data_IF_976104451025
#
_entry.id   IF_976104451025
#
_cell.length_a   1.000
_cell.length_b   1.000
_cell.length_c   1.000
_cell.angle_alpha   90.00
_cell.angle_beta   90.00
_cell.angle_gamma   90.00
#
_symmetry.space_group_name_H-M   'P 1'
#
loop_
_entity.id
_entity.type
_entity.pdbx_description
1 polymer ?
#
# COMPACT_ATOMS: atom_id res chain seq x y z
N UNK A 1 -28.21 0.23 70.04
CA UNK A 1 -29.49 -0.42 70.23
C UNK A 1 -29.53 -0.65 69.04
N UNK A 2 -29.61 -1.57 68.26
CA UNK A 2 -29.74 -3.15 69.14
C UNK A 2 -28.56 -3.83 68.09
N UNK A 3 -28.07 -4.68 68.92
CA UNK A 3 -26.71 -5.97 67.83
C UNK A 3 -27.79 -7.02 67.57
N UNK A 4 -27.81 -7.59 66.72
CA UNK A 4 -27.98 -9.20 66.19
C UNK A 4 -26.60 -9.91 65.27
N UNK A 5 -26.61 -10.78 65.99
CA UNK A 5 -25.45 -11.47 65.14
C UNK A 5 -26.39 -12.85 65.17
N UNK A 6 -25.63 -13.70 63.87
CA UNK A 6 -26.25 -14.96 63.86
C UNK A 6 -25.13 -15.59 62.55
N UNK A 7 -24.96 -16.95 63.42
CA UNK A 7 -23.90 -17.52 62.61
C UNK A 7 -24.41 -18.83 61.57
N UNK A 8 -23.68 -19.45 60.84
CA UNK A 8 -23.88 -21.00 60.10
C UNK A 8 -24.44 -20.69 58.59
N UNK A 9 -24.59 -21.77 57.80
CA UNK A 9 -23.52 -22.83 57.95
C UNK A 9 -22.91 -22.93 56.37
N UNK A 10 -21.34 -23.89 56.50
CA UNK A 10 -20.67 -24.33 55.74
C UNK A 10 -21.48 -25.34 54.70
N UNK A 11 -21.60 -25.48 53.64
CA UNK A 11 -21.50 -26.55 52.45
C UNK A 11 -20.64 -26.42 51.20
N UNK A 12 -19.47 -27.15 51.36
CA UNK A 12 -18.86 -27.43 50.29
C UNK A 12 -19.12 -28.29 49.06
N UNK A 13 -18.64 -27.29 47.97
CA UNK A 13 -19.36 -28.34 46.99
C UNK A 13 -17.99 -28.11 45.78
N UNK A 14 -16.80 -28.77 46.02
CA UNK A 14 -15.58 -28.71 44.79
C UNK A 14 -16.12 -28.90 43.31
N UNK A 15 -15.29 -27.93 42.48
CA UNK A 15 -15.53 -27.64 41.15
C UNK A 15 -14.70 -27.35 40.34
N UNK A 16 -13.87 -27.53 39.45
CA UNK A 16 -12.24 -27.29 39.23
C UNK A 16 -11.78 -25.98 39.22
N UNK A 17 -10.49 -25.40 38.93
CA UNK A 17 -9.82 -24.69 38.58
C UNK A 17 -9.85 -25.03 37.56
N UNK A 18 -9.99 -23.82 36.66
CA UNK A 18 -9.03 -23.34 35.66
C UNK A 18 -8.07 -22.08 35.43
N UNK A 19 -6.78 -22.19 35.58
CA UNK A 19 -5.72 -20.82 35.66
C UNK A 19 -5.90 -20.59 34.39
N UNK A 20 -6.21 -19.18 34.52
CA UNK A 20 -6.15 -18.62 32.91
C UNK A 20 -4.72 -17.97 32.95
N UNK A 21 -3.57 -18.61 31.64
CA UNK A 21 -2.50 -18.17 31.68
C UNK A 21 -2.44 -16.91 30.88
N UNK A 22 -1.86 -15.81 31.64
CA UNK A 22 -2.30 -14.54 30.50
C UNK A 22 -0.94 -14.51 29.23
N UNK A 23 -0.20 -15.36 29.00
CA UNK A 23 0.73 -15.42 27.46
C UNK A 23 0.38 -16.07 26.89
N UNK A 24 -1.18 -16.30 25.94
CA UNK A 24 -1.79 -16.87 25.11
C UNK A 24 -1.97 -15.81 24.54
N UNK A 25 -1.07 -14.66 23.96
CA UNK A 25 -1.35 -13.67 22.49
C UNK A 25 -0.88 -14.40 21.29
N UNK A 26 -2.01 -15.36 21.01
CA UNK A 26 -1.83 -16.31 19.52
C UNK A 26 -1.57 -15.36 18.68
N UNK A 27 -0.02 -15.68 18.34
CA UNK A 27 0.68 -15.56 17.48
C UNK A 27 0.08 -15.36 16.10
N UNK A 28 -1.06 -14.78 15.57
CA UNK A 28 -2.22 -14.19 14.73
C UNK A 28 -0.53 -13.66 13.57
N UNK A 29 -0.07 -12.63 14.00
CA UNK A 29 0.86 -11.65 13.11
C UNK A 29 1.50 -12.80 12.36
N UNK A 30 2.98 -13.63 12.98
CA UNK A 30 3.06 -14.63 12.52
C UNK A 30 2.78 -15.09 11.21
N UNK A 31 1.44 -15.96 11.69
CA UNK A 31 0.52 -16.56 10.46
C UNK A 31 0.13 -16.15 9.17
N UNK A 32 -0.13 -14.48 9.41
CA UNK A 32 -1.10 -13.85 8.67
C UNK A 32 0.60 -13.44 7.50
N UNK A 33 1.44 -13.09 8.12
CA UNK A 33 2.70 -12.93 7.50
C UNK A 33 3.44 -14.43 6.65
N UNK A 34 3.74 -14.88 7.29
CA UNK A 34 3.85 -16.40 6.41
C UNK A 34 2.98 -16.69 5.26
N UNK A 35 1.49 -16.00 4.48
CA UNK A 35 0.97 -16.61 3.90
C UNK A 35 1.28 -15.39 2.47
N UNK A 36 1.83 -14.12 2.78
CA UNK A 36 2.46 -13.00 2.05
C UNK A 36 3.65 -13.19 1.92
N UNK A 37 4.85 -13.75 2.08
CA UNK A 37 6.41 -14.52 2.15
C UNK A 37 5.88 -15.84 0.47
N UNK A 38 5.01 -16.45 0.56
CA UNK A 38 4.96 -17.71 -0.45
C UNK A 38 4.90 -17.89 -1.53
N UNK A 39 4.49 -16.61 -2.33
CA UNK A 39 4.62 -16.78 -3.82
C UNK A 39 5.87 -15.84 -4.28
N UNK A 40 6.74 -16.80 -4.43
CA UNK A 40 7.89 -16.43 -5.21
C UNK A 40 8.53 -17.82 -5.85
N UNK A 41 7.84 -18.62 -6.64
CA UNK A 41 8.55 -19.29 -7.57
C UNK A 41 7.44 -19.74 -8.86
N UNK A 42 7.77 -19.83 -9.86
CA UNK A 42 7.25 -20.84 -11.11
C UNK A 42 6.02 -19.79 -12.14
N UNK A 43 6.87 -19.13 -12.84
CA UNK A 43 5.90 -18.75 -14.08
C UNK A 43 6.05 -20.22 -15.05
N UNK A 44 4.35 -20.09 -15.71
CA UNK A 44 4.07 -20.20 -17.23
C UNK A 44 2.36 -20.52 -16.82
N UNK A 45 1.95 -19.90 -18.25
CA UNK A 45 0.81 -20.23 -19.26
C UNK A 45 -0.02 -18.94 -18.88
N UNK A 46 -0.06 -17.65 -20.15
CA UNK A 46 -0.52 -16.29 -20.34
C UNK A 46 -2.23 -16.51 -20.47
N UNK A 47 -3.15 -16.26 -19.93
CA UNK A 47 -3.94 -16.21 -19.84
C UNK A 47 -4.55 -14.55 -19.50
N UNK A 48 -5.54 -14.20 -20.08
CA UNK A 48 -5.87 -12.15 -19.64
C UNK A 48 -5.98 -11.86 -18.59
N UNK A 49 -4.45 -11.12 -18.14
CA UNK A 49 -4.02 -10.69 -16.76
C UNK A 49 -5.07 -9.72 -15.75
N UNK A 50 -6.32 -9.59 -16.01
CA UNK A 50 -6.92 -8.38 -15.24
C UNK A 50 -8.42 -8.74 -14.76
N UNK A 51 -8.92 -9.75 -15.42
CA UNK A 51 -9.85 -10.89 -15.32
C UNK A 51 -10.09 -11.67 -14.03
N UNK A 52 -9.98 -11.75 -12.92
CA UNK A 52 -9.88 -12.65 -11.80
C UNK A 52 -10.41 -13.63 -12.28
N UNK A 53 -10.15 -15.10 -12.69
CA UNK A 53 -10.97 -16.05 -12.98
C UNK A 53 -11.89 -16.70 -11.61
N UNK A 54 -13.34 -16.97 -12.30
CA UNK A 54 -14.63 -17.10 -10.85
C UNK A 54 -13.65 -18.02 -9.05
N UNK A 55 -12.93 -18.63 -9.64
CA UNK A 55 -11.66 -19.35 -8.45
C UNK A 55 -10.96 -18.44 -8.05
N UNK A 56 -10.35 -17.03 -7.95
CA UNK A 56 -9.87 -16.23 -7.27
C UNK A 56 -10.79 -15.56 -6.91
N UNK A 57 -12.26 -15.14 -7.22
CA UNK A 57 -13.02 -14.59 -6.46
C UNK A 57 -13.90 -15.58 -5.11
N UNK A 58 -13.28 -16.76 -5.28
CA UNK A 58 -13.62 -17.61 -4.09
C UNK A 58 -12.51 -17.56 -3.33
N UNK A 59 -11.26 -17.38 -4.02
CA UNK A 59 -10.32 -17.32 -2.58
C UNK A 59 -10.45 -16.35 -1.94
N UNK A 60 -10.81 -14.92 -2.59
CA UNK A 60 -10.88 -13.98 -1.31
C UNK A 60 -12.11 -13.81 -0.36
N UNK A 61 -12.92 -14.42 -0.91
CA UNK A 61 -14.60 -14.64 0.15
C UNK A 61 -13.99 -15.81 1.22
N UNK A 62 -13.33 -16.97 0.84
CA UNK A 62 -12.46 -17.55 1.41
C UNK A 62 -11.84 -17.45 2.48
N UNK A 63 -10.63 -16.57 1.89
CA UNK A 63 -9.88 -15.89 3.07
C UNK A 63 -10.74 -15.15 4.15
N UNK A 64 -11.26 -14.14 3.74
CA UNK A 64 -12.20 -13.12 4.32
C UNK A 64 -12.90 -13.98 5.51
N UNK A 65 -13.43 -15.04 5.19
CA UNK A 65 -14.67 -16.22 5.81
C UNK A 65 -13.38 -17.03 7.28
N UNK A 66 -12.16 -17.43 6.49
CA UNK A 66 -11.02 -17.68 7.09
C UNK A 66 -10.54 -17.09 8.30
N UNK A 67 -10.13 -15.80 8.14
CA UNK A 67 -9.65 -14.50 8.63
C UNK A 67 -10.67 -14.32 9.97
N UNK A 68 -12.07 -14.17 9.51
CA UNK A 68 -13.40 -14.38 10.43
C UNK A 68 -13.63 -15.30 11.38
N UNK A 69 -13.48 -16.31 11.11
CA UNK A 69 -13.83 -17.69 11.46
C UNK A 69 -12.14 -17.72 13.04
N UNK A 70 -11.05 -17.11 12.21
CA UNK A 70 -9.95 -17.22 13.52
C UNK A 70 -9.71 -16.50 14.76
N UNK A 71 -10.41 -15.34 14.10
CA UNK A 71 -11.01 -14.23 15.22
C UNK A 71 -12.15 -13.93 15.88
N UNK A 72 -13.04 -14.92 15.48
CA UNK A 72 -14.07 -15.57 16.11
C UNK A 72 -15.41 -14.77 16.02
N UNK A 73 -15.56 -13.89 14.63
CA UNK A 73 -16.47 -12.95 14.26
C UNK A 73 -17.13 -13.73 12.70
N UNK A 74 -18.36 -13.52 13.32
CA UNK A 74 -19.13 -14.67 11.88
C UNK A 74 -19.76 -13.47 10.63
N UNK A 75 -19.78 -12.33 11.07
CA UNK A 75 -20.36 -11.26 10.32
C UNK A 75 -18.98 -10.57 9.31
N UNK A 76 -19.05 -10.87 8.63
CA UNK A 76 -18.26 -10.57 7.28
C UNK A 76 -17.93 -8.75 7.02
N UNK A 77 -19.46 -8.35 7.06
CA UNK A 77 -19.00 -6.39 6.81
C UNK A 77 -18.81 -6.02 8.24
N UNK A 78 -18.49 -6.54 9.26
CA UNK A 78 -17.77 -6.04 10.89
C UNK A 78 -16.70 -5.10 10.37
N UNK A 79 -16.80 -3.85 11.49
CA UNK A 79 -15.51 -3.53 11.76
C UNK A 79 -14.39 -4.09 12.34
N UNK A 80 -14.41 -4.85 13.45
CA UNK A 80 -14.08 -6.34 14.00
C UNK A 80 -12.89 -6.89 13.19
N UNK A 81 -13.75 -7.60 11.91
CA UNK A 81 -12.70 -8.01 10.84
C UNK A 81 -11.67 -6.79 9.71
N UNK A 82 -12.41 -5.70 9.66
CA UNK A 82 -11.15 -4.69 8.73
C UNK A 82 -10.40 -4.19 9.83
N UNK A 83 -10.33 -4.13 11.25
CA UNK A 83 -9.41 -4.17 11.84
C UNK A 83 -8.49 -4.94 12.37
N UNK A 84 -8.97 -6.22 12.27
CA UNK A 84 -8.03 -7.49 12.00
C UNK A 84 -7.30 -7.03 10.63
N UNK A 85 -7.62 -7.26 9.87
CA UNK A 85 -6.83 -7.15 8.33
C UNK A 85 -5.89 -6.17 8.35
N UNK A 86 -6.40 -4.94 8.80
CA UNK A 86 -5.28 -3.70 8.68
C UNK A 86 -4.46 -4.32 9.62
N UNK A 87 -4.30 -5.20 11.53
CA UNK A 87 -3.01 -4.85 11.78
C UNK A 87 -2.68 -6.40 11.32
N UNK A 88 -2.93 -7.21 10.45
CA UNK A 88 -2.37 -8.20 9.65
C UNK A 88 -1.68 -8.07 8.27
N UNK A 89 -2.08 -6.56 7.92
CA UNK A 89 -1.40 -6.00 6.51
C UNK A 89 0.32 -5.79 6.81
N UNK A 90 0.99 -6.68 5.94
CA UNK A 90 2.33 -6.33 6.54
C UNK A 90 3.16 -5.16 5.74
N UNK A 91 2.38 -4.50 5.33
CA UNK A 91 2.76 -3.29 4.43
C UNK A 91 1.54 -2.18 4.64
N UNK A 92 1.17 -2.03 6.32
CA UNK A 92 0.65 -0.83 6.93
C UNK A 92 1.47 -0.36 7.56
N UNK A 93 2.72 0.17 7.70
CA UNK A 93 3.55 1.17 7.89
C UNK A 93 3.88 1.75 6.48
N UNK A 94 3.61 1.28 5.40
CA UNK A 94 3.66 2.02 4.19
C UNK A 94 3.22 3.78 4.39
N UNK A 95 1.65 3.30 4.66
CA UNK A 95 0.73 4.42 5.10
C UNK A 95 1.15 5.91 5.48
N UNK A 96 1.83 5.58 6.81
CA UNK A 96 3.02 6.08 6.92
C UNK A 96 3.88 7.17 6.41
N UNK A 97 4.25 6.53 4.95
CA UNK A 97 5.03 7.71 4.28
C UNK A 97 4.49 8.75 3.40
N UNK A 98 3.10 8.61 3.51
CA UNK A 98 2.25 9.60 3.08
C UNK A 98 1.56 10.27 3.78
N UNK A 99 1.05 12.21 2.97
CA UNK A 99 0.47 12.27 3.51
C UNK A 99 -1.17 12.39 2.93
N UNK A 100 -2.05 12.89 3.75
CA UNK A 100 -3.54 12.03 3.53
C UNK A 100 -3.57 13.85 4.10
N UNK A 101 -4.47 14.13 3.31
CA UNK A 101 -5.80 15.25 3.41
C UNK A 101 -6.18 15.07 4.44
N UNK A 102 -6.56 15.61 5.42
CA UNK A 102 -6.92 16.15 6.82
C UNK A 102 -8.62 16.56 6.14
N UNK A 103 -9.55 15.76 6.86
CA UNK A 103 -11.37 16.28 6.56
C UNK A 103 -11.34 17.96 6.09
N UNK A 104 -10.39 18.88 7.62
CA UNK A 104 -11.22 19.90 7.48
C UNK A 104 -10.63 21.02 6.19
N UNK A 105 -9.31 20.71 5.49
CA UNK A 105 -8.88 20.85 4.43
C UNK A 105 -8.86 20.97 3.32
N UNK A 106 -10.02 19.79 3.13
CA UNK A 106 -11.13 19.57 1.68
C UNK A 106 -11.86 20.62 1.77
N UNK A 107 -12.17 20.73 0.26
CA UNK A 107 -13.45 21.58 -0.05
C UNK A 107 -14.47 20.69 -0.29
N UNK A 108 -15.61 21.40 0.19
CA UNK A 108 -16.98 20.45 -0.42
C UNK A 108 -17.02 19.32 1.08
N UNK A 109 -16.34 19.48 1.51
CA UNK A 109 -16.75 18.75 3.18
C UNK A 109 -17.56 19.42 4.01
N UNK A 110 -18.62 18.89 4.68
CA UNK A 110 -19.83 19.24 5.67
C UNK A 110 -18.91 18.95 7.17
N UNK A 111 -18.51 19.82 7.60
CA UNK A 111 -17.71 19.91 8.56
C UNK A 111 -18.71 19.13 9.89
N UNK A 112 -19.98 19.55 9.75
CA UNK A 112 -20.88 19.02 10.97
C UNK A 112 -21.18 17.23 10.99
N UNK A 113 -20.74 16.64 9.85
CA UNK A 113 -20.82 15.50 9.36
C UNK A 113 -19.53 14.76 9.91
N UNK A 114 -18.66 14.83 10.03
CA UNK A 114 -17.28 14.39 10.05
C UNK A 114 -16.43 15.32 11.04
N UNK A 115 -15.29 14.47 11.65
CA UNK A 115 -14.33 14.62 12.55
C UNK A 115 -13.03 15.32 11.65
N UNK A 116 -13.13 16.61 12.14
CA UNK A 116 -12.34 17.96 11.45
C UNK A 116 -11.06 17.41 11.09
N UNK A 117 -10.37 16.76 11.98
CA UNK A 117 -8.95 16.44 11.88
C UNK A 117 -8.61 14.88 11.45
N UNK A 118 -9.59 14.64 11.65
CA UNK A 118 -9.64 12.81 10.51
C UNK A 118 -8.63 13.01 9.06
N UNK A 119 -8.14 11.57 8.95
CA UNK A 119 -7.57 11.90 7.12
C UNK A 119 -8.99 11.31 6.61
N UNK A 120 -8.94 11.89 5.43
CA UNK A 120 -10.21 11.68 4.75
C UNK A 120 -9.46 10.13 3.88
N UNK A 121 -10.95 9.69 3.20
CA UNK A 121 -10.93 8.32 2.45
C UNK A 121 -10.59 8.54 1.15
N UNK A 122 -9.21 8.43 0.87
CA UNK A 122 -9.01 8.84 -0.12
C UNK A 122 -8.73 7.96 -1.35
N UNK A 123 -10.11 7.60 -2.00
CA UNK A 123 -9.71 6.66 -3.32
C UNK A 123 -10.14 7.11 -4.57
N UNK A 124 -9.11 8.25 -4.91
CA UNK A 124 -8.52 8.35 -6.04
C UNK A 124 -7.50 8.72 -6.50
N UNK A 125 -6.74 7.57 -5.80
CA UNK A 125 -5.16 7.67 -5.92
C UNK A 125 -4.51 7.14 -7.37
N UNK A 126 -5.67 6.03 -8.21
CA UNK A 126 -5.63 5.67 -9.66
C UNK A 126 -5.31 7.11 -10.38
N UNK A 127 -5.63 8.65 -10.09
CA UNK A 127 -5.63 9.56 -10.71
C UNK A 127 -4.54 10.54 -10.07
N UNK A 128 -4.42 10.65 -9.33
CA UNK A 128 -3.05 11.21 -8.61
C UNK A 128 -3.26 10.64 -7.29
N UNK A 129 -1.75 10.01 -7.23
CA UNK A 129 -1.45 9.68 -6.29
C UNK A 129 -1.28 10.80 -4.68
N UNK A 130 -1.08 10.13 -3.62
CA UNK A 130 -1.01 11.03 -2.15
C UNK A 130 0.82 11.68 -2.53
N UNK A 131 0.73 12.32 -1.66
CA UNK A 131 2.53 13.02 -2.32
C UNK A 131 3.12 12.17 -0.92
N UNK A 132 4.45 11.36 -1.35
CA UNK A 132 4.98 10.79 -0.46
C UNK A 132 5.67 11.81 0.29
N UNK A 133 6.20 11.45 1.92
CA UNK A 133 6.65 12.53 2.47
C UNK A 133 8.34 13.04 2.03
N UNK A 134 8.93 11.89 1.74
CA UNK A 134 10.56 12.73 1.50
C UNK A 134 10.26 13.46 0.13
N UNK A 135 8.93 13.07 -0.81
CA UNK A 135 9.45 13.99 -1.73
C UNK A 135 9.66 15.87 -1.67
N UNK A 136 8.87 16.70 -0.31
CA UNK A 136 9.52 17.73 -0.32
C UNK A 136 10.67 17.63 0.32
N UNK A 137 11.54 16.94 1.13
CA UNK A 137 12.68 17.13 1.38
C UNK A 137 13.77 16.93 0.09
N UNK A 138 13.37 16.17 -0.60
CA UNK A 138 14.04 15.89 -2.12
C UNK A 138 14.25 17.16 -3.10
N UNK A 139 12.98 17.50 -3.21
CA UNK A 139 12.84 18.91 -3.74
C UNK A 139 13.80 20.20 -3.20
N UNK A 140 13.44 20.18 -1.77
CA UNK A 140 14.10 21.85 -0.77
C UNK A 140 15.60 20.81 -1.27
N UNK A 141 16.03 20.01 -1.41
CA UNK A 141 17.62 19.83 -1.90
C UNK A 141 17.82 20.71 -2.96
N UNK A 142 17.01 20.35 -4.28
CA UNK A 142 17.04 20.55 -5.40
C UNK A 142 16.83 21.87 -5.67
N UNK A 143 16.06 22.53 -5.12
CA UNK A 143 15.60 23.85 -4.84
C UNK A 143 17.17 24.73 -3.92
N UNK A 144 17.82 24.25 -3.41
CA UNK A 144 19.16 24.64 -2.55
C UNK A 144 19.99 24.68 -3.33
N UNK A 145 19.96 23.50 -3.97
CA UNK A 145 21.66 22.91 -5.42
C UNK A 145 21.41 23.98 -6.21
N UNK A 146 20.15 24.54 -6.86
CA UNK A 146 19.80 25.22 -7.82
C UNK A 146 20.49 26.92 -7.35
N UNK A 147 19.64 27.56 -6.65
CA UNK A 147 20.16 28.52 -5.75
C UNK A 147 21.73 28.89 -5.73
N UNK A 148 22.47 27.59 -5.07
CA UNK A 148 23.78 27.55 -5.02
C UNK A 148 24.73 27.45 -6.18
N UNK A 149 24.29 26.82 -6.95
CA UNK A 149 25.07 26.05 -8.08
C UNK A 149 25.03 26.36 -9.43
N UNK A 150 23.41 27.09 -9.57
CA UNK A 150 23.05 27.48 -11.27
C UNK A 150 23.44 26.53 -12.00
N UNK A 151 23.86 26.44 -12.81
CA UNK A 151 24.42 25.89 -14.16
C UNK A 151 25.40 24.68 -13.87
N UNK A 152 26.19 24.79 -12.80
CA UNK A 152 27.10 23.46 -12.25
C UNK A 152 26.26 22.53 -11.46
N UNK A 153 25.00 22.58 -11.07
CA UNK A 153 24.22 21.80 -10.71
C UNK A 153 23.80 20.63 -11.40
N UNK A 154 23.75 20.85 -12.73
CA UNK A 154 23.83 19.64 -14.28
C UNK A 154 25.13 18.43 -13.38
N UNK A 155 26.19 18.47 -13.29
CA UNK A 155 27.27 18.13 -13.34
C UNK A 155 27.34 17.74 -11.91
N UNK A 156 26.93 18.31 -10.78
CA UNK A 156 27.84 18.18 -9.03
C UNK A 156 26.15 16.70 -8.79
N UNK A 157 27.74 16.11 -8.09
CA UNK A 157 26.79 15.13 -7.09
C UNK A 157 25.74 15.41 -6.13
N UNK A 158 25.31 14.42 -5.15
CA UNK A 158 24.90 13.02 -5.55
C UNK A 158 23.54 12.76 -6.53
N UNK A 159 23.16 14.23 -7.01
CA UNK A 159 21.92 13.85 -8.03
C UNK A 159 22.25 14.92 -9.49
N UNK A 160 23.36 14.39 -10.30
CA UNK A 160 23.64 15.15 -11.20
C UNK A 160 22.40 15.21 -12.27
N UNK A 161 21.83 16.40 -12.32
CA UNK A 161 20.76 17.01 -13.40
C UNK A 161 20.73 16.04 -14.83
N UNK A 162 22.28 16.15 -14.76
CA UNK A 162 22.16 15.40 -16.59
C UNK A 162 21.91 14.06 -16.46
N UNK A 163 21.89 13.14 -15.16
CA UNK A 163 21.85 11.78 -14.85
C UNK A 163 20.21 11.83 -14.02
N UNK A 164 20.11 12.41 -13.76
CA UNK A 164 18.37 12.32 -12.99
C UNK A 164 17.61 11.12 -13.19
N UNK A 165 17.42 10.93 -14.38
CA UNK A 165 16.28 9.68 -14.90
C UNK A 165 17.09 8.74 -14.64
N UNK A 166 18.28 8.68 -15.08
CA UNK A 166 18.87 7.08 -14.79
C UNK A 166 18.98 6.14 -13.39
N UNK A 167 19.14 7.53 -12.25
CA UNK A 167 19.27 7.07 -10.89
C UNK A 167 17.69 6.25 -10.33
N UNK A 168 16.55 6.09 -11.25
CA UNK A 168 15.59 5.51 -11.17
C UNK A 168 15.13 4.20 -11.70
N UNK A 169 16.03 3.94 -12.70
CA UNK A 169 15.64 3.16 -13.85
C UNK A 169 15.69 1.60 -12.93
N UNK A 170 16.66 1.33 -12.26
CA UNK A 170 16.59 -0.47 -11.94
C UNK A 170 15.44 -0.52 -10.87
N UNK A 171 15.00 0.64 -9.76
CA UNK A 171 13.64 0.33 -9.51
C UNK A 171 12.11 0.38 -10.65
N UNK A 172 12.01 1.11 -11.62
CA UNK A 172 11.15 1.07 -12.05
C UNK A 172 11.22 -0.45 -13.44
N UNK A 173 12.40 -0.79 -13.50
CA UNK A 173 12.70 -1.96 -14.68
C UNK A 173 12.08 -3.33 -14.22
N UNK A 174 12.22 -3.31 -12.60
CA UNK A 174 11.79 -4.55 -11.38
C UNK A 174 10.18 -4.15 -11.53
N UNK A 175 9.70 -3.19 -11.09
CA UNK A 175 8.68 -2.80 -11.03
C UNK A 175 7.71 -3.06 -12.62
N UNK A 176 8.27 -3.51 -13.93
CA UNK A 176 7.50 -3.31 -15.27
C UNK A 176 8.05 -4.97 -15.42
N UNK A 177 8.60 -5.19 -15.14
CA UNK A 177 9.48 -6.59 -15.38
C UNK A 177 10.65 -6.66 -16.69
N UNK A 178 10.95 -5.77 -16.97
CA UNK A 178 11.90 -5.26 -18.30
C UNK A 178 13.19 -5.27 -17.42
N UNK A 179 14.45 -5.31 -18.69
CA UNK A 179 15.78 -5.20 -18.36
C UNK A 179 16.25 -3.36 -18.10
N UNK A 180 16.91 -3.05 -17.59
CA UNK A 180 17.40 -1.69 -17.45
C UNK A 180 17.10 -1.05 -18.72
N UNK A 181 18.13 -1.34 -19.62
CA UNK A 181 18.36 -1.08 -21.08
C UNK A 181 17.19 -0.95 -22.05
N UNK A 182 16.17 -1.40 -21.90
CA UNK A 182 14.85 -1.77 -22.08
C UNK A 182 13.90 -0.26 -21.65
N UNK A 183 13.92 0.30 -20.20
CA UNK A 183 12.97 1.28 -19.60
C UNK A 183 13.82 2.86 -19.75
N UNK A 184 13.45 3.30 -20.35
CA UNK A 184 13.70 4.96 -20.14
C UNK A 184 12.67 5.91 -19.48
N UNK A 185 12.44 7.28 -18.82
CA UNK A 185 11.66 7.79 -18.25
C UNK A 185 12.10 9.39 -18.44
N UNK A 186 11.15 9.56 -19.46
CA UNK A 186 10.92 10.86 -20.33
C UNK A 186 9.67 11.36 -20.29
N UNK A 187 9.31 12.76 -21.12
CA UNK A 187 7.95 13.32 -21.60
C UNK A 187 6.91 13.22 -20.22
N UNK A 188 6.33 13.07 -21.35
CA UNK A 188 4.57 12.41 -20.86
C UNK A 188 4.43 11.49 -21.34
N UNK A 189 2.97 10.66 -21.36
CA UNK A 189 2.14 9.69 -21.28
C UNK A 189 2.29 9.72 -23.15
N UNK A 190 1.78 10.78 -23.51
CA UNK A 190 1.48 11.29 -24.66
C UNK A 190 2.09 11.01 -26.08
N UNK A 191 3.48 12.00 -25.22
CA UNK A 191 4.35 12.39 -25.86
C UNK A 191 5.22 10.84 -26.33
N UNK A 192 5.35 9.93 -25.30
CA UNK A 192 6.02 9.16 -25.70
C UNK A 192 5.49 7.93 -26.53
N UNK A 193 4.16 7.41 -26.05
CA UNK A 193 3.22 6.89 -27.14
C UNK A 193 3.61 7.46 -28.61
N UNK A 194 3.70 8.77 -28.96
CA UNK A 194 3.72 9.41 -30.15
C UNK A 194 5.01 9.14 -30.89
N UNK A 195 6.36 9.34 -29.64
CA UNK A 195 7.30 8.46 -30.35
C UNK A 195 7.61 7.43 -30.56
N UNK A 196 6.74 6.01 -29.52
CA UNK A 196 6.98 5.11 -30.00
C UNK A 196 6.00 4.76 -31.59
N UNK A 197 4.77 5.44 -31.83
CA UNK A 197 4.26 5.05 -32.89
C UNK A 197 5.03 5.50 -34.08
N UNK A 198 5.66 6.89 -33.95
CA UNK A 198 6.57 7.46 -34.87
C UNK A 198 7.68 6.72 -35.30
N UNK A 199 8.64 6.07 -34.04
CA UNK A 199 9.44 5.16 -34.43
C UNK A 199 9.75 3.85 -34.91
N UNK A 200 8.15 3.55 -36.04
CA UNK A 200 7.54 2.38 -36.58
C UNK A 200 8.39 1.11 -35.53
N UNK A 201 8.09 1.23 -34.38
CA UNK A 201 8.40 -0.13 -33.31
C UNK A 201 7.52 -1.16 -34.16
N UNK A 202 7.91 -2.11 -34.90
CA UNK A 202 7.73 -3.63 -34.88
C UNK A 202 7.68 -4.06 -33.86
N UNK A 203 6.87 -4.71 -33.37
CA UNK A 203 6.45 -5.68 -32.48
C UNK A 203 7.14 -6.95 -32.98
N UNK A 204 8.44 -7.34 -33.06
CA UNK A 204 8.91 -8.33 -33.37
C UNK A 204 8.22 -9.41 -32.85
N UNK A 205 8.15 -10.58 -33.62
CA UNK A 205 7.04 -12.11 -33.00
C UNK A 205 7.90 -12.35 -32.40
N UNK A 206 9.99 -12.28 -32.15
CA UNK A 206 10.78 -12.79 -31.80
C UNK A 206 11.37 -11.80 -30.44
N UNK A 207 10.36 -12.12 -29.52
CA UNK A 207 10.79 -12.08 -27.98
C UNK A 207 12.05 -10.98 -27.42
N UNK A 208 12.37 -9.93 -28.03
CA UNK A 208 12.90 -9.01 -28.02
C UNK A 208 11.99 -7.61 -27.69
N UNK A 209 11.38 -7.27 -26.82
CA UNK A 209 10.53 -6.40 -26.19
C UNK A 209 10.84 -5.06 -25.66
N UNK A 210 11.56 -4.00 -26.29
CA UNK A 210 11.89 -2.59 -25.68
C UNK A 210 10.22 -2.42 -24.96
N UNK A 211 10.37 -1.75 -23.69
CA UNK A 211 9.23 -1.38 -22.73
C UNK A 211 9.20 0.11 -22.67
N UNK A 212 8.85 0.72 -23.11
CA UNK A 212 8.99 2.31 -22.69
C UNK A 212 7.75 2.43 -21.69
N UNK A 213 8.09 2.59 -20.01
CA UNK A 213 7.63 3.10 -19.75
C UNK A 213 7.00 4.27 -19.35
N UNK A 214 5.98 5.15 -19.08
CA UNK A 214 5.80 6.10 -18.99
C UNK A 214 5.12 6.58 -17.49
N UNK A 215 5.63 7.60 -16.70
CA UNK A 215 4.61 7.98 -15.46
C UNK A 215 3.72 9.07 -16.08
N UNK A 216 2.50 8.92 -15.56
CA UNK A 216 1.24 10.33 -15.99
C UNK A 216 1.38 11.24 -15.26
N UNK A 217 1.57 12.04 -15.38
CA UNK A 217 1.43 13.32 -14.61
C UNK A 217 -0.05 13.84 -15.31
N UNK A 218 -0.80 13.82 -14.41
CA UNK A 218 -2.85 14.19 -14.54
C UNK A 218 -2.18 15.83 -14.19
N UNK A 219 -2.62 16.21 -15.95
CA UNK A 219 -3.63 17.43 -15.87
C UNK A 219 -4.86 17.46 -16.33
N UNK A 220 -5.67 17.75 -15.51
CA UNK A 220 -7.10 18.45 -15.39
C UNK A 220 -7.19 19.62 -14.53
N UNK A 221 -6.82 21.29 -15.09
CA UNK A 221 -7.08 21.90 -14.66
C UNK A 221 -8.33 22.23 -15.39
N UNK A 222 -9.47 22.38 -14.48
CA UNK A 222 -10.81 23.05 -14.91
C UNK A 222 -10.62 24.56 -14.92
#
# INVERSE_FOLDING_TARGET
MFAADSTAERIDSEGPSANADPDKKIDLSSRLTSFFSSHSEAAEKLDCPFKPPKSKRMEILCHLQRVAQEIGVSDLTSCELAEALDDADPLKYLRNEFFYPKMKTLPHVDLSLVNPDDDSIYMCGNSLGLMPKRTKLLMDEQFLKWANMGVFGHFHEPFAWAHSDESVLDGIAKLVGAERSEVAIMNSLTVNLHILLRSGTKFSRNGKHSRLITMRSSRRFG
#
